data_IF_473860309939
#
_entry.id   IF_473860309939
#
_cell.length_a   1.000
_cell.length_b   1.000
_cell.length_c   1.000
_cell.angle_alpha   90.00
_cell.angle_beta   90.00
_cell.angle_gamma   90.00
#
_symmetry.space_group_name_H-M   'P 1'
#
loop_
_entity.id
_entity.type
_entity.pdbx_description
1 polymer ?
#
# COMPACT_ATOMS: atom_id res chain seq x y z
N UNK A 1 16.98 10.71 1.14
CA UNK A 1 17.86 12.00 1.62
C UNK A 1 18.82 11.26 2.44
N UNK A 2 18.42 10.30 3.36
CA UNK A 2 19.87 10.25 4.61
C UNK A 2 20.91 9.03 4.21
N UNK A 3 20.59 8.66 2.75
CA UNK A 3 21.68 8.01 1.92
C UNK A 3 22.03 8.63 0.88
N UNK A 4 21.98 10.44 0.91
CA UNK A 4 22.28 10.94 0.45
C UNK A 4 21.86 11.03 -1.24
N UNK A 5 21.29 10.61 -1.52
CA UNK A 5 20.43 10.66 -2.73
C UNK A 5 19.52 12.45 -2.63
N UNK A 6 19.84 12.69 -4.40
CA UNK A 6 18.52 14.27 -4.45
C UNK A 6 17.14 13.52 -4.90
N UNK A 7 16.65 14.08 -4.19
CA UNK A 7 15.24 13.86 -4.63
C UNK A 7 14.25 14.79 -5.49
N UNK A 8 13.71 14.31 -6.60
CA UNK A 8 12.90 14.94 -7.59
C UNK A 8 11.07 14.30 -7.00
N UNK A 9 10.28 15.05 -6.18
CA UNK A 9 9.32 14.68 -5.76
C UNK A 9 8.05 15.38 -6.65
N UNK A 10 7.24 14.79 -6.49
CA UNK A 10 5.84 15.17 -7.53
C UNK A 10 4.74 15.32 -6.23
N UNK A 11 4.00 16.60 -6.57
CA UNK A 11 2.67 16.98 -5.78
C UNK A 11 1.55 16.84 -7.40
N UNK A 12 0.34 16.91 -6.84
CA UNK A 12 -0.77 16.84 -7.57
C UNK A 12 -1.10 18.43 -7.32
N UNK A 13 -0.78 19.31 -6.98
CA UNK A 13 -0.89 20.59 -6.46
C UNK A 13 0.10 21.40 -5.71
N UNK A 14 -0.02 22.67 -6.34
CA UNK A 14 1.20 23.72 -5.32
C UNK A 14 1.23 23.66 -3.91
N UNK A 15 -0.46 23.76 -3.30
CA UNK A 15 -0.58 23.58 -2.05
C UNK A 15 -0.41 22.79 -1.50
N UNK A 16 0.07 21.45 -1.82
CA UNK A 16 0.80 20.32 -1.16
C UNK A 16 2.34 19.92 -0.94
N UNK A 17 2.82 20.77 -1.26
CA UNK A 17 4.16 21.63 -1.56
C UNK A 17 4.57 21.57 0.34
N UNK A 18 3.81 22.46 0.53
CA UNK A 18 3.91 22.95 2.21
C UNK A 18 3.41 22.19 3.27
N UNK A 19 2.59 21.24 2.94
CA UNK A 19 2.42 20.03 3.53
C UNK A 19 3.24 18.99 3.64
N UNK A 20 3.96 18.69 2.63
CA UNK A 20 5.24 17.71 2.62
C UNK A 20 6.00 17.93 3.08
N UNK A 21 6.76 19.92 2.60
CA UNK A 21 7.85 20.33 3.77
C UNK A 21 7.88 20.45 5.01
N UNK A 22 6.73 20.70 5.30
CA UNK A 22 6.62 21.04 6.76
C UNK A 22 6.37 19.71 7.60
N UNK A 23 5.73 18.58 6.88
CA UNK A 23 6.25 17.06 7.39
C UNK A 23 7.52 16.56 7.58
N UNK A 24 8.32 16.96 6.61
CA UNK A 24 9.61 16.36 6.36
C UNK A 24 10.60 17.39 7.70
N UNK A 25 10.46 18.25 7.89
CA UNK A 25 10.95 19.84 8.45
C UNK A 25 10.73 18.83 10.11
N UNK A 26 9.57 18.91 10.68
CA UNK A 26 8.76 18.27 11.70
C UNK A 26 9.60 17.40 12.03
N UNK A 27 10.53 16.41 11.26
CA UNK A 27 10.71 15.02 12.07
C UNK A 27 12.39 15.19 10.81
N UNK A 28 12.78 16.56 11.14
CA UNK A 28 14.40 16.68 11.65
C UNK A 28 15.06 16.33 9.68
N UNK A 29 14.18 16.40 8.67
CA UNK A 29 14.70 15.85 7.18
C UNK A 29 15.23 17.49 6.39
N UNK A 30 16.35 17.45 6.39
CA UNK A 30 15.90 19.17 5.64
C UNK A 30 15.73 18.48 3.69
N UNK A 31 15.05 19.52 3.73
CA UNK A 31 14.57 19.68 1.97
C UNK A 31 15.61 20.40 1.03
N UNK A 32 17.04 20.82 1.51
CA UNK A 32 18.05 20.90 0.71
C UNK A 32 18.39 20.86 -0.38
N UNK A 33 18.27 18.73 -0.96
CA UNK A 33 18.42 17.89 -1.56
C UNK A 33 16.92 17.72 -2.39
N UNK A 34 15.62 18.31 -2.29
CA UNK A 34 14.57 18.01 -2.76
C UNK A 34 13.67 19.30 -3.73
N UNK A 35 13.42 18.50 -5.15
CA UNK A 35 13.00 19.28 -5.91
C UNK A 35 11.54 19.06 -6.03
N UNK A 36 10.37 20.10 -5.99
CA UNK A 36 8.90 19.68 -6.04
C UNK A 36 8.61 20.14 -7.38
N UNK A 37 7.87 18.82 -8.33
CA UNK A 37 6.87 19.26 -9.61
C UNK A 37 5.73 18.83 -9.07
N UNK A 38 4.68 19.53 -9.92
CA UNK A 38 3.51 19.96 -9.78
C UNK A 38 3.54 18.59 -11.44
N UNK A 39 3.14 17.40 -10.89
CA UNK A 39 1.96 16.37 -11.65
C UNK A 39 1.18 15.59 -11.73
N UNK A 40 0.15 15.47 -12.37
CA UNK A 40 -1.25 14.77 -12.66
C UNK A 40 -0.60 13.49 -13.51
N UNK A 41 -1.27 12.52 -13.10
CA UNK A 41 -1.71 10.88 -13.47
C UNK A 41 -2.37 11.28 -14.53
N UNK A 42 -3.49 12.22 -14.95
CA UNK A 42 -4.30 12.45 -16.03
C UNK A 42 -4.17 13.45 -16.96
N UNK A 43 -2.77 13.48 -16.90
CA UNK A 43 -1.88 14.93 -17.53
C UNK A 43 -0.65 14.27 -18.21
N UNK A 44 -0.53 14.63 -19.41
CA UNK A 44 0.69 14.20 -20.29
C UNK A 44 1.68 15.54 -19.79
N UNK A 45 1.49 16.73 -19.09
CA UNK A 45 2.63 17.42 -19.06
C UNK A 45 3.25 17.29 -17.96
N UNK A 46 4.70 17.91 -17.92
CA UNK A 46 5.52 17.56 -16.93
C UNK A 46 6.31 16.36 -16.91
N UNK A 47 6.02 15.49 -17.23
CA UNK A 47 6.65 14.33 -16.96
C UNK A 47 8.29 14.12 -17.34
N UNK A 48 8.67 14.49 -18.82
CA UNK A 48 9.69 14.66 -19.34
C UNK A 48 10.63 15.50 -18.36
N UNK A 49 10.54 16.47 -17.93
CA UNK A 49 11.06 17.75 -16.75
C UNK A 49 11.18 16.95 -15.57
N UNK A 50 9.87 16.34 -15.39
CA UNK A 50 10.73 16.28 -14.07
C UNK A 50 11.31 14.65 -14.00
N UNK A 51 11.60 13.84 -14.75
CA UNK A 51 12.27 12.80 -14.64
C UNK A 51 14.00 12.90 -15.52
N UNK A 52 13.93 14.20 -15.98
CA UNK A 52 15.21 14.75 -16.63
C UNK A 52 16.28 14.69 -15.83
N UNK A 53 17.38 13.65 -15.72
CA UNK A 53 18.77 13.46 -14.97
C UNK A 53 18.39 12.78 -13.77
N UNK A 54 16.81 11.87 -14.13
CA UNK A 54 16.56 10.91 -12.39
C UNK A 54 17.17 9.96 -13.25
N UNK A 55 18.08 9.28 -12.39
CA UNK A 55 18.75 7.69 -12.29
C UNK A 55 17.87 6.55 -11.95
N UNK A 56 16.61 6.56 -11.07
CA UNK A 56 15.72 5.87 -10.50
C UNK A 56 14.12 6.04 -10.30
N UNK A 57 13.50 5.59 -10.72
CA UNK A 57 12.19 6.12 -10.06
C UNK A 57 11.31 5.23 -9.02
N UNK A 58 10.69 5.46 -8.26
CA UNK A 58 9.73 5.11 -7.41
C UNK A 58 8.35 5.48 -7.66
N UNK A 59 7.73 4.92 -8.17
CA UNK A 59 6.43 5.29 -9.21
C UNK A 59 5.58 4.72 -7.32
N UNK A 60 5.33 5.67 -6.69
CA UNK A 60 3.84 5.40 -5.49
C UNK A 60 2.46 5.66 -5.68
N UNK A 61 2.52 6.86 -7.12
CA UNK A 61 0.80 7.43 -7.42
C UNK A 61 0.52 6.21 -7.68
N UNK A 62 -1.13 6.31 -6.97
CA UNK A 62 -2.07 5.82 -7.58
C UNK A 62 -3.24 6.25 -6.52
N UNK A 63 -4.79 6.35 -7.60
CA UNK A 63 -5.65 6.01 -6.42
C UNK A 63 -6.50 5.28 -5.55
N UNK A 64 -6.65 5.51 -4.43
CA UNK A 64 -6.74 4.72 -3.40
C UNK A 64 -8.45 5.13 -3.07
N UNK A 65 -9.17 4.46 -3.59
CA UNK A 65 -10.68 4.85 -3.56
C UNK A 65 -11.43 3.35 -3.02
N UNK A 66 -11.76 3.36 -1.81
CA UNK A 66 -12.07 1.92 -1.03
C UNK A 66 -14.01 1.66 -1.65
N UNK A 67 -14.43 0.48 -2.29
CA UNK A 67 -15.61 -0.16 -2.17
C UNK A 67 -15.70 -0.19 -3.98
N UNK A 68 -16.79 -0.44 -3.93
CA UNK A 68 -17.25 -0.30 -5.64
C UNK A 68 -17.79 0.86 -5.95
N UNK A 69 -16.98 1.38 -6.30
CA UNK A 69 -17.30 2.87 -6.96
C UNK A 69 -16.37 2.64 -8.60
N UNK A 70 -17.01 3.45 -9.41
CA UNK A 70 -17.30 3.78 -10.95
C UNK A 70 -15.22 3.15 -11.43
N UNK A 71 -15.18 2.21 -12.00
CA UNK A 71 -14.26 1.71 -12.52
C UNK A 71 -12.93 2.81 -12.66
N UNK A 72 -13.69 3.45 -13.98
CA UNK A 72 -12.78 4.56 -14.36
C UNK A 72 -12.14 5.63 -13.80
N UNK A 73 -12.63 6.14 -12.27
CA UNK A 73 -11.87 6.62 -11.23
C UNK A 73 -10.70 5.93 -10.80
N UNK A 74 -10.90 4.82 -10.80
CA UNK A 74 -9.45 4.22 -10.21
C UNK A 74 -8.61 3.43 -11.30
N UNK A 75 -8.83 2.79 -12.17
CA UNK A 75 -8.51 1.91 -13.10
C UNK A 75 -7.17 2.66 -13.67
N UNK A 76 -8.44 4.24 -14.73
CA UNK A 76 -7.90 5.09 -15.55
C UNK A 76 -6.88 5.63 -15.13
N UNK A 77 -6.56 6.21 -13.95
CA UNK A 77 -5.87 6.58 -13.22
C UNK A 77 -4.18 6.50 -13.13
N UNK A 78 -4.60 4.96 -12.64
CA UNK A 78 -3.59 4.19 -12.19
C UNK A 78 -2.84 3.39 -13.15
N UNK A 79 -3.47 3.37 -14.45
CA UNK A 79 -3.08 2.44 -15.86
C UNK A 79 -1.94 3.68 -16.37
N UNK A 80 -3.02 4.51 -17.11
CA UNK A 80 -2.15 5.64 -17.43
C UNK A 80 -1.15 6.82 -16.89
N UNK A 81 -1.45 6.94 -15.62
CA UNK A 81 -0.54 7.58 -14.75
C UNK A 81 0.68 7.27 -14.58
N UNK A 82 0.62 5.28 -14.73
CA UNK A 82 1.70 4.52 -14.82
C UNK A 82 2.70 4.50 -16.21
N UNK A 83 1.69 4.42 -17.15
CA UNK A 83 2.41 4.68 -18.04
C UNK A 83 3.21 6.18 -18.75
N UNK A 84 2.51 7.12 -18.65
CA UNK A 84 3.30 8.36 -18.19
C UNK A 84 4.43 8.38 -17.72
N UNK A 85 4.45 8.11 -16.97
CA UNK A 85 5.88 8.39 -16.04
C UNK A 85 6.75 6.74 -16.27
N UNK A 86 6.24 5.40 -16.98
CA UNK A 86 7.49 4.97 -17.34
C UNK A 86 7.94 5.38 -18.80
N UNK A 87 6.81 5.67 -19.59
CA UNK A 87 7.46 6.42 -21.04
C UNK A 87 7.99 7.33 -20.56
N UNK A 88 8.06 8.29 -20.14
CA UNK A 88 8.92 9.19 -19.80
C UNK A 88 10.33 8.60 -19.01
N UNK A 89 10.09 7.71 -17.86
CA UNK A 89 11.24 7.81 -17.69
C UNK A 89 12.55 6.93 -18.65
N UNK A 90 11.88 5.96 -19.88
CA UNK A 90 12.22 5.18 -20.51
C UNK A 90 13.07 6.34 -21.52
N UNK A 91 11.88 7.37 -21.83
CA UNK A 91 12.75 8.48 -22.87
C UNK A 91 13.95 9.27 -21.82
N UNK A 92 13.95 9.48 -20.84
CA UNK A 92 15.29 10.14 -20.14
C UNK A 92 16.16 9.22 -19.98
N UNK A 93 16.40 7.93 -20.13
CA UNK A 93 17.06 7.18 -19.56
C UNK A 93 17.46 6.93 -18.48
N UNK A 94 15.98 7.00 -17.67
CA UNK A 94 15.86 6.10 -16.38
C UNK A 94 16.55 4.51 -16.11
N UNK A 95 17.49 4.21 -15.01
CA UNK A 95 18.02 3.05 -15.34
C UNK A 95 17.27 2.12 -14.77
N UNK A 96 16.58 2.35 -13.35
CA UNK A 96 15.14 1.28 -13.25
C UNK A 96 14.23 1.79 -12.42
N UNK A 97 12.82 1.34 -12.44
CA UNK A 97 11.51 1.80 -12.47
C UNK A 97 11.13 0.59 -11.49
N UNK A 98 10.98 1.31 -10.19
CA UNK A 98 10.38 0.73 -9.07
C UNK A 98 8.37 0.91 -8.73
N UNK A 99 7.65 0.10 -9.21
CA UNK A 99 6.61 0.41 -9.07
C UNK A 99 5.82 -0.15 -7.92
N UNK A 100 5.16 0.66 -6.85
CA UNK A 100 4.20 0.34 -5.57
C UNK A 100 2.88 -0.68 -6.47
N UNK A 101 3.12 -1.69 -6.46
CA UNK A 101 1.45 -2.07 -6.77
C UNK A 101 1.08 -2.64 -5.20
N UNK A 102 0.16 -4.07 -5.54
CA UNK A 102 -0.10 -3.78 -4.24
C UNK A 102 -0.42 -5.72 -4.18
N UNK A 103 -0.76 -6.25 -3.13
CA UNK A 103 -1.19 -7.66 -2.08
C UNK A 103 -2.44 -7.50 -3.37
N UNK A 104 -3.25 -6.60 -3.63
CA UNK A 104 -4.38 -7.20 -4.33
C UNK A 104 -4.05 -7.44 -5.72
N UNK A 105 -2.70 -6.82 -6.13
CA UNK A 105 -2.66 -7.50 -7.86
C UNK A 105 -1.92 -9.67 -7.40
N UNK A 106 -1.80 -10.22 -6.35
CA UNK A 106 -1.93 -11.27 -6.13
C UNK A 106 -3.11 -11.90 -5.77
N UNK A 107 -4.07 -11.67 -4.41
CA UNK A 107 -4.66 -12.50 -3.73
C UNK A 107 -5.82 -12.81 -4.12
N UNK A 108 -6.16 -12.14 -5.51
CA UNK A 108 -8.01 -12.67 -5.87
C UNK A 108 -7.80 -13.91 -6.90
N UNK A 109 -7.17 -14.74 -6.44
CA UNK A 109 -6.72 -16.24 -7.28
C UNK A 109 -7.79 -17.21 -5.93
N UNK A 110 -8.47 -17.94 -6.49
CA UNK A 110 -8.66 -19.03 -5.56
C UNK A 110 -7.88 -20.01 -5.42
N UNK A 111 -6.77 -19.94 -4.45
CA UNK A 111 -5.99 -21.17 -4.04
C UNK A 111 -6.78 -21.87 -3.54
N UNK A 112 -6.27 -23.24 -3.65
CA UNK A 112 -7.41 -24.28 -3.12
C UNK A 112 -7.03 -23.90 -1.20
N UNK A 113 -5.70 -23.72 -0.86
CA UNK A 113 -5.01 -23.36 0.74
C UNK A 113 -4.85 -22.14 1.53
N UNK A 114 -5.39 -20.71 0.54
CA UNK A 114 -5.40 -19.53 1.08
C UNK A 114 -3.88 -19.36 1.01
N UNK A 115 -2.94 -20.04 0.00
CA UNK A 115 -1.64 -19.25 -0.11
C UNK A 115 -1.41 -18.88 -1.27
N UNK A 116 -0.35 -17.63 -0.97
CA UNK A 116 0.27 -16.95 -2.04
C UNK A 116 1.48 -16.31 -2.26
N UNK A 117 1.80 -16.08 -3.12
CA UNK A 117 3.61 -16.08 -3.54
C UNK A 117 3.68 -14.97 -3.80
N UNK A 118 4.62 -14.44 -4.41
CA UNK A 118 5.10 -13.50 -5.45
C UNK A 118 5.03 -13.69 -6.66
N UNK A 119 4.70 -15.25 -7.35
CA UNK A 119 4.26 -15.23 -8.61
C UNK A 119 3.07 -15.30 -9.38
N UNK A 120 2.30 -15.26 -8.03
CA UNK A 120 0.59 -15.57 -8.33
C UNK A 120 0.32 -14.02 -8.66
N UNK A 121 -0.86 -14.00 -9.64
CA UNK A 121 -1.59 -12.88 -10.05
C UNK A 121 -3.38 -12.91 -9.45
N UNK A 122 -4.10 -11.84 -9.36
CA UNK A 122 -5.17 -11.63 -9.62
C UNK A 122 -6.03 -11.98 -10.68
N UNK A 123 -6.87 -13.15 -10.80
CA UNK A 123 -7.65 -13.58 -12.45
C UNK A 123 -9.22 -12.55 -12.32
N UNK A 124 -8.64 -11.51 -13.41
CA UNK A 124 -9.43 -10.64 -14.09
C UNK A 124 -10.65 -10.90 -14.46
N UNK A 125 -10.64 -12.20 -14.86
CA UNK A 125 -11.88 -13.02 -15.33
C UNK A 125 -13.19 -12.84 -13.81
N UNK A 126 -12.88 -12.85 -12.70
CA UNK A 126 -13.84 -13.14 -11.54
C UNK A 126 -14.36 -11.42 -11.52
N UNK A 127 -15.60 -11.35 -12.03
CA UNK A 127 -16.44 -10.28 -12.20
C UNK A 127 -16.74 -10.10 -10.50
N UNK A 128 -16.14 -10.36 -9.26
CA UNK A 128 -16.41 -9.87 -7.86
C UNK A 128 -15.77 -8.76 -8.11
N UNK A 129 -14.49 -9.11 -8.53
CA UNK A 129 -12.98 -7.97 -8.05
C UNK A 129 -13.94 -6.87 -7.61
N UNK A 130 -13.07 -5.75 -6.72
CA UNK A 130 -13.31 -4.33 -6.58
C UNK A 130 -12.31 -3.37 -7.68
N UNK A 131 -12.73 -2.41 -8.24
CA UNK A 131 -12.10 -1.62 -8.97
C UNK A 131 -10.74 -1.06 -8.50
N UNK A 132 -10.37 -1.33 -7.52
CA UNK A 132 -8.55 -1.30 -6.56
C UNK A 132 -8.15 -2.41 -6.94
N UNK A 133 -8.67 -3.82 -6.90
CA UNK A 133 -8.62 -5.00 -7.40
C UNK A 133 -7.57 -4.78 -8.66
N UNK A 134 -8.75 -4.72 -9.48
CA UNK A 134 -8.64 -4.31 -11.10
C UNK A 134 -6.97 -3.63 -11.57
N UNK A 135 -7.64 -2.24 -10.79
CA UNK A 135 -6.71 -0.86 -10.80
C UNK A 135 -5.14 -1.46 -10.89
N UNK A 136 -4.62 -2.25 -9.96
CA UNK A 136 -3.85 -2.71 -9.38
C UNK A 136 -3.03 -3.66 -10.31
N UNK A 137 -4.04 -5.00 -10.23
CA UNK A 137 -3.17 -5.83 -11.60
C UNK A 137 -3.39 -5.05 -13.10
N UNK A 138 -4.20 -4.01 -13.61
CA UNK A 138 -3.73 -3.80 -14.80
C UNK A 138 -2.87 -2.85 -15.18
N UNK A 139 -2.42 -2.17 -14.14
CA UNK A 139 -1.31 -1.65 -13.82
C UNK A 139 0.07 -1.89 -13.84
N UNK A 140 0.15 -2.81 -13.01
CA UNK A 140 1.24 -3.67 -12.72
C UNK A 140 1.60 -4.62 -13.97
N UNK A 141 0.57 -5.56 -14.84
CA UNK A 141 0.36 -6.20 -15.73
C UNK A 141 1.16 -5.10 -17.07
N UNK A 142 0.46 -3.61 -16.99
CA UNK A 142 0.78 -2.62 -18.10
C UNK A 142 2.19 -2.13 -17.95
N UNK A 143 2.82 -2.25 -16.73
CA UNK A 143 4.23 -1.55 -16.30
C UNK A 143 5.02 -3.09 -17.32
N UNK A 144 5.00 -4.38 -17.07
CA UNK A 144 5.79 -5.40 -17.34
C UNK A 144 5.59 -5.38 -19.15
N UNK A 145 4.56 -5.20 -19.67
CA UNK A 145 4.36 -5.31 -20.99
C UNK A 145 5.22 -4.44 -21.60
N UNK A 146 5.23 -2.63 -21.27
CA UNK A 146 6.11 -1.89 -21.55
C UNK A 146 7.55 -2.24 -20.99
N UNK A 147 8.15 -2.75 -20.23
CA UNK A 147 9.14 -3.02 -20.13
C UNK A 147 9.94 -3.84 -20.70
N UNK A 148 9.04 -5.04 -20.89
CA UNK A 148 9.67 -6.50 -22.21
C UNK A 148 9.98 -5.53 -23.17
N UNK A 149 9.41 -4.76 -23.86
CA UNK A 149 9.43 -4.16 -24.72
C UNK A 149 10.70 -3.05 -24.90
N UNK A 150 11.21 -2.81 -23.83
CA UNK A 150 12.35 -1.61 -23.81
C UNK A 150 13.65 -2.09 -23.04
N UNK A 151 14.22 -1.00 -22.36
CA UNK A 151 15.85 -1.39 -21.85
C UNK A 151 15.99 -1.44 -20.30
N UNK A 152 14.58 -0.52 -20.00
CA UNK A 152 15.00 -0.49 -18.64
C UNK A 152 14.45 -1.35 -17.69
N UNK A 153 15.32 -1.35 -16.06
CA UNK A 153 15.10 -2.42 -15.19
C UNK A 153 13.57 -1.92 -14.64
N UNK A 154 13.23 -2.96 -14.19
CA UNK A 154 11.65 -2.74 -13.44
C UNK A 154 11.57 -3.73 -12.39
N UNK A 155 10.89 -3.38 -10.86
CA UNK A 155 10.39 -4.36 -10.26
C UNK A 155 8.94 -3.87 -9.70
N UNK A 156 8.55 -4.85 -9.17
CA UNK A 156 7.23 -4.41 -7.91
C UNK A 156 6.89 -4.81 -6.99
N UNK A 157 6.82 -4.01 -6.25
CA UNK A 157 6.59 -3.79 -4.55
C UNK A 157 4.91 -4.07 -4.40
N UNK A 158 4.66 -5.59 -3.61
CA UNK A 158 3.37 -5.82 -4.07
C UNK A 158 2.53 -5.84 -2.23
N UNK A 159 3.26 -4.61 -1.47
CA UNK A 159 2.97 -4.54 -0.33
C UNK A 159 0.91 -4.81 0.37
N UNK A 160 1.25 -5.91 1.59
CA UNK A 160 -0.10 -5.81 2.27
C UNK A 160 -0.82 -4.70 3.05
N UNK A 161 -1.67 -4.75 3.65
CA UNK A 161 -1.82 -3.71 4.07
C UNK A 161 -1.23 -2.81 5.29
N UNK A 162 -1.04 -1.59 4.29
CA UNK A 162 0.46 -1.03 5.14
C UNK A 162 0.16 -0.18 6.46
N UNK A 163 0.36 -0.31 7.35
CA UNK A 163 0.04 0.24 8.94
C UNK A 163 1.50 1.07 8.99
N UNK A 164 0.74 2.09 9.84
CA UNK A 164 2.00 3.23 10.23
C UNK A 164 1.64 4.64 10.53
N UNK A 165 2.12 5.46 11.05
CA UNK A 165 2.24 6.72 11.19
C UNK A 165 2.22 7.62 10.20
N UNK A 166 1.24 8.55 9.58
CA UNK A 166 1.77 9.48 8.29
C UNK A 166 2.74 11.09 8.85
N UNK A 167 4.02 10.86 8.41
CA UNK A 167 4.22 12.36 8.81
C UNK A 167 3.51 13.33 8.51
N UNK A 168 3.08 13.74 7.42
CA UNK A 168 1.91 14.80 7.61
C UNK A 168 0.94 14.95 8.72
N UNK A 169 0.75 14.04 9.78
CA UNK A 169 -0.35 13.85 10.51
C UNK A 169 -1.85 13.87 9.68
N UNK A 170 -1.61 13.72 8.01
CA UNK A 170 -3.24 13.16 7.62
C UNK A 170 -2.75 11.71 7.16
N UNK A 171 -4.49 11.02 8.04
CA UNK A 171 -4.29 9.87 8.14
C UNK A 171 -4.83 9.01 6.98
N UNK A 172 -3.37 8.06 6.55
CA UNK A 172 -4.02 7.27 5.34
C UNK A 172 -4.71 5.99 5.37
N UNK A 173 -5.46 6.23 3.98
CA UNK A 173 -6.66 4.95 3.79
C UNK A 173 -6.33 4.28 4.65
N UNK A 174 -4.95 3.08 4.85
CA UNK A 174 -5.34 2.07 5.19
C UNK A 174 -5.50 2.34 7.17
N UNK A 175 -5.01 3.33 7.85
CA UNK A 175 -5.26 3.47 9.19
C UNK A 175 -6.59 3.64 9.46
N UNK A 176 -7.25 4.16 8.16
CA UNK A 176 -8.79 4.74 8.28
C UNK A 176 -9.54 3.45 8.43
N UNK A 177 -9.69 2.81 7.01
CA UNK A 177 -10.18 0.91 7.29
C UNK A 177 -9.77 0.24 8.40
N UNK A 178 -8.77 0.42 9.01
CA UNK A 178 -8.24 -0.71 10.08
C UNK A 178 -8.59 -0.12 11.57
N UNK A 179 -7.64 0.78 11.64
CA UNK A 179 -6.60 1.45 13.45
C UNK A 179 -8.14 2.20 13.45
N UNK A 180 -8.56 2.99 13.01
CA UNK A 180 -9.86 3.95 12.97
C UNK A 180 -11.31 3.28 13.16
N UNK A 181 -11.57 2.70 11.92
CA UNK A 181 -12.32 1.36 11.96
C UNK A 181 -12.86 0.66 13.06
N UNK A 182 -11.55 0.09 13.46
CA UNK A 182 -11.85 -1.12 14.83
C UNK A 182 -12.42 -0.12 15.56
N UNK A 183 -11.78 0.59 16.61
CA UNK A 183 -12.68 1.89 17.07
C UNK A 183 -13.73 2.12 17.49
N UNK A 184 -14.47 1.93 16.10
CA UNK A 184 -15.83 2.09 15.95
C UNK A 184 -16.76 0.98 15.89
N UNK A 185 -16.40 -0.30 15.84
CA UNK A 185 -16.77 -1.73 16.13
C UNK A 185 -17.23 -2.22 17.81
N UNK A 186 -18.70 -2.42 17.31
CA UNK A 186 -19.10 -2.76 19.08
C UNK A 186 -18.89 -3.73 19.00
N UNK A 187 -18.08 -4.96 18.13
CA UNK A 187 -17.59 -6.40 18.42
C UNK A 187 -16.62 -6.77 17.18
N UNK A 188 -15.65 -7.51 17.65
CA UNK A 188 -14.85 -8.20 16.59
C UNK A 188 -15.29 -9.30 15.88
N UNK A 189 -15.31 -9.25 14.48
CA UNK A 189 -15.47 -10.47 13.37
C UNK A 189 -14.25 -11.18 13.89
N UNK A 190 -14.27 -12.53 13.51
CA UNK A 190 -13.32 -13.95 13.39
C UNK A 190 -12.47 -13.50 12.35
N UNK A 191 -12.01 -12.38 11.80
CA UNK A 191 -11.33 -12.64 10.74
C UNK A 191 -9.64 -11.80 10.78
N UNK A 192 -9.03 -12.80 10.11
CA UNK A 192 -7.35 -12.00 10.15
C UNK A 192 -7.01 -11.02 9.04
N UNK A 193 -5.91 -9.96 8.92
CA UNK A 193 -5.14 -9.56 8.22
C UNK A 193 -4.03 -10.00 8.38
N UNK A 194 -3.31 -9.42 6.88
CA UNK A 194 -2.10 -9.18 6.53
C UNK A 194 -1.63 -7.92 6.56
N UNK A 195 -0.57 -7.49 7.20
CA UNK A 195 0.09 -6.25 7.79
C UNK A 195 1.51 -6.12 7.61
N UNK A 196 1.72 -5.06 7.11
CA UNK A 196 3.32 -4.46 7.52
C UNK A 196 3.35 -3.13 7.85
N UNK A 197 4.88 -2.59 8.59
CA UNK A 197 4.73 -1.70 9.18
C UNK A 197 4.85 -0.64 7.54
N UNK A 198 4.84 0.30 7.86
CA UNK A 198 5.56 1.76 6.49
C UNK A 198 6.58 2.08 6.38
N UNK A 199 7.54 1.87 7.75
CA UNK A 199 9.15 1.58 7.42
C UNK A 199 9.77 1.17 6.45
N UNK A 200 9.25 -0.29 6.89
CA UNK A 200 9.68 -1.38 6.70
C UNK A 200 9.76 -1.61 5.28
N UNK A 201 7.97 -0.90 4.69
CA UNK A 201 8.02 -0.65 3.03
C UNK A 201 8.65 -0.07 2.53
N UNK A 202 9.05 1.23 3.26
CA UNK A 202 9.91 2.09 2.40
C UNK A 202 11.51 1.76 2.27
N UNK A 203 11.86 0.97 3.10
CA UNK A 203 13.30 0.18 3.27
C UNK A 203 12.84 -0.77 1.91
N UNK A 204 11.92 -1.56 1.72
CA UNK A 204 11.99 -1.98 0.55
C UNK A 204 12.09 -1.77 -0.80
N UNK A 205 11.65 -0.55 -0.90
CA UNK A 205 11.49 -0.10 -2.00
C UNK A 205 13.30 0.55 -2.48
N UNK A 206 14.07 0.92 -1.50
CA UNK A 206 15.10 1.42 -1.46
C UNK A 206 16.22 0.02 -1.74
N UNK A 207 15.79 -0.94 -1.04
CA UNK A 207 16.79 -2.32 -1.32
C UNK A 207 16.54 -2.87 -2.91
N UNK A 208 15.01 -2.75 -3.29
CA UNK A 208 14.99 -3.01 -4.37
C UNK A 208 15.30 -2.30 -5.61
N UNK A 209 15.21 -0.94 -5.21
CA UNK A 209 15.91 0.16 -6.37
C UNK A 209 17.02 0.20 -6.31
N UNK A 210 18.42 -0.23 -5.24
CA UNK A 210 19.71 -0.19 -5.16
C UNK A 210 20.08 -1.73 -5.54
N UNK A 211 19.35 -2.67 -5.96
CA UNK A 211 20.14 -3.81 -5.56
C UNK A 211 19.02 -4.21 -7.30
N UNK A 212 20.37 -5.21 -8.13
CA UNK A 212 20.45 -5.40 -9.52
C UNK A 212 19.58 -6.34 -9.94
N UNK A 213 19.86 -7.48 -8.78
CA UNK A 213 18.91 -8.93 -8.59
C UNK A 213 17.53 -8.65 -8.78
N UNK A 214 17.08 -7.38 -7.88
CA UNK A 214 15.60 -7.23 -8.14
C UNK A 214 14.92 -6.96 -9.34
N UNK A 215 15.85 -6.82 -10.83
CA UNK A 215 15.31 -6.41 -11.93
C UNK A 215 14.36 -7.57 -12.35
N UNK A 216 13.37 -7.37 -12.51
CA UNK A 216 12.12 -8.74 -13.29
C UNK A 216 11.45 -9.55 -12.29
N UNK A 217 11.77 -8.72 -11.25
CA UNK A 217 11.03 -9.35 -9.82
C UNK A 217 9.74 -8.81 -8.84
N UNK A 218 8.75 -9.72 -8.52
CA UNK A 218 7.66 -9.04 -7.84
C UNK A 218 8.12 -9.47 -6.24
N UNK A 219 7.80 -8.66 -5.50
CA UNK A 219 8.20 -8.64 -4.02
C UNK A 219 6.69 -8.30 -3.26
N UNK A 220 6.29 -9.45 -2.91
CA UNK A 220 5.19 -9.14 -1.86
C UNK A 220 5.74 -9.41 -0.12
N UNK A 221 5.48 -7.97 0.29
CA UNK A 221 5.86 -7.44 1.54
C UNK A 221 4.69 -7.46 2.30
N UNK A 222 5.24 -9.07 3.49
CA UNK A 222 4.16 -9.14 4.29
C UNK A 222 5.13 -9.34 6.02
N UNK A 223 4.59 -8.44 7.23
CA UNK A 223 5.18 -9.06 8.31
C UNK A 223 4.65 -10.15 8.53
N UNK A 224 3.25 -9.94 9.14
CA UNK A 224 2.52 -11.28 9.53
C UNK A 224 1.21 -11.15 8.78
N UNK A 225 0.54 -12.19 9.03
CA UNK A 225 -1.31 -12.59 9.25
C UNK A 225 -1.85 -12.56 10.78
N UNK A 226 -2.41 -11.37 10.84
CA UNK A 226 -2.83 -10.84 11.98
C UNK A 226 -4.15 -11.45 12.31
N UNK A 227 -5.13 -11.34 13.69
CA UNK A 227 -6.28 -11.42 14.52
C UNK A 227 -6.89 -10.68 14.17
N UNK A 228 -8.13 -9.78 13.85
CA UNK A 228 -8.77 -8.75 14.10
C UNK A 228 -8.48 -8.85 16.14
N UNK A 229 -8.68 -9.60 16.95
CA UNK A 229 -8.99 -9.43 18.51
C UNK A 229 -7.71 -9.31 18.58
N UNK A 230 -6.34 -10.10 18.53
CA UNK A 230 -4.65 -10.08 18.44
C UNK A 230 -4.35 -8.28 18.44
N UNK A 231 -4.81 -8.24 17.25
CA UNK A 231 -3.89 -6.70 16.89
C UNK A 231 -5.01 -5.32 18.07
N UNK A 232 -6.35 -5.97 18.45
CA UNK A 232 -7.28 -5.41 19.46
C UNK A 232 -6.14 -5.20 20.82
N UNK A 233 -5.89 -6.61 21.03
CA UNK A 233 -5.44 -6.87 22.52
C UNK A 233 -3.85 -6.07 22.34
N UNK A 234 -2.89 -5.81 21.39
CA UNK A 234 -1.83 -5.44 21.26
C UNK A 234 -2.19 -3.50 21.49
N UNK A 235 -3.33 -2.84 20.93
CA UNK A 235 -3.50 -1.54 21.30
C UNK A 235 -4.33 -1.42 22.60
N UNK A 236 -5.02 -2.72 23.10
CA UNK A 236 -5.09 -2.62 24.35
C UNK A 236 -4.42 -2.51 25.48
N UNK A 237 -3.33 -3.44 25.40
CA UNK A 237 -2.43 -3.79 25.90
C UNK A 237 -0.96 -2.51 26.01
N UNK A 238 -1.41 -1.31 25.04
CA UNK A 238 -0.37 -0.32 24.94
C UNK A 238 -1.38 1.15 25.61
N UNK A 239 -2.70 0.37 25.91
CA UNK A 239 -3.46 1.78 26.91
C UNK A 239 -4.77 2.26 26.52
N UNK A 240 -5.07 1.72 25.12
CA UNK A 240 -5.91 2.42 24.19
C UNK A 240 -7.10 1.28 24.72
N UNK A 241 -7.96 1.84 26.10
CA UNK A 241 -9.41 1.49 26.70
C UNK A 241 -10.34 1.27 25.48
N UNK A 242 -10.91 2.16 24.59
CA UNK A 242 -11.98 1.76 24.06
C UNK A 242 -11.56 0.79 22.77
N UNK A 243 -10.75 -0.43 22.91
CA UNK A 243 -10.87 -0.73 21.66
C UNK A 243 -11.55 -2.43 22.21
N UNK A 244 -12.44 -2.95 21.37
CA UNK A 244 -13.77 -4.20 21.46
C UNK A 244 -12.46 -5.20 21.11
N UNK A 245 -12.95 -6.00 22.37
CA UNK A 245 -11.89 -7.34 22.65
C UNK A 245 -12.91 -8.64 21.90
N UNK A 246 -13.99 -8.60 22.35
CA UNK A 246 -15.06 -9.61 22.29
C UNK A 246 -15.26 -10.15 20.97
N UNK A 247 -15.45 -10.98 20.03
CA UNK A 247 -15.39 -11.90 18.86
C UNK A 247 -16.60 -12.40 18.86
N UNK A 248 -17.63 -11.47 17.91
CA UNK A 248 -18.69 -12.17 17.76
C UNK A 248 -18.81 -13.65 17.23
N UNK A 249 -19.54 -14.71 17.53
CA UNK A 249 -19.75 -15.91 16.67
C UNK A 249 -19.74 -15.74 15.48
N UNK A 250 -19.58 -16.79 14.86
CA UNK A 250 -19.45 -16.44 12.89
C UNK A 250 -20.56 -16.52 12.48
N UNK A 251 -21.66 -17.51 13.35
CA UNK A 251 -22.88 -17.92 13.18
C UNK A 251 -23.93 -16.62 13.24
N UNK A 252 -23.95 -15.80 13.89
CA UNK A 252 -24.51 -14.64 14.46
C UNK A 252 -24.03 -13.78 13.24
N UNK A 253 -23.34 -13.61 13.17
CA UNK A 253 -22.76 -12.44 12.03
C UNK A 253 -22.87 -12.56 10.83
N UNK A 254 -22.67 -14.47 10.22
CA UNK A 254 -23.58 -14.92 8.97
C UNK A 254 -25.18 -14.55 8.98
N UNK A 255 -25.63 -14.51 10.30
CA UNK A 255 -27.41 -14.44 10.11
C UNK A 255 -27.84 -12.84 9.70
N UNK A 256 -27.13 -11.94 10.62
CA UNK A 256 -26.82 -10.70 10.30
C UNK A 256 -26.96 -9.94 9.11
N UNK A 257 -25.54 -10.77 8.10
CA UNK A 257 -25.28 -10.45 6.85
C UNK A 257 -26.54 -10.71 6.00
N UNK A 258 -27.40 -11.60 6.38
CA UNK A 258 -28.59 -11.55 5.38
C UNK A 258 -29.30 -10.22 5.36
N UNK A 259 -29.53 -9.86 6.44
CA UNK A 259 -30.39 -8.25 6.17
C UNK A 259 -29.51 -7.24 6.18
N UNK A 260 -28.10 -7.10 6.14
CA UNK A 260 -27.35 -6.08 6.34
C UNK A 260 -26.28 -6.21 5.20
N UNK A 261 -26.33 -6.15 4.21
CA UNK A 261 -25.61 -5.99 2.55
C UNK A 261 -23.95 -5.66 3.03
N UNK A 262 -23.78 -4.48 3.90
CA UNK A 262 -22.48 -4.02 4.12
C UNK A 262 -21.49 -5.30 4.92
N UNK A 263 -22.31 -6.05 5.74
CA UNK A 263 -21.67 -7.12 6.63
C UNK A 263 -21.45 -8.32 5.54
N UNK A 264 -21.87 -8.65 4.13
CA UNK A 264 -22.08 -9.85 3.43
C UNK A 264 -20.39 -9.77 2.54
N UNK A 265 -19.53 -9.32 2.79
CA UNK A 265 -18.12 -9.26 2.60
C UNK A 265 -17.29 -9.84 3.64
N UNK A 266 -17.57 -9.11 4.75
CA UNK A 266 -17.11 -9.56 6.10
C UNK A 266 -17.54 -11.38 6.37
N UNK A 267 -18.70 -11.39 6.32
CA UNK A 267 -19.29 -12.77 6.16
C UNK A 267 -18.86 -14.17 5.41
N UNK A 268 -18.04 -13.37 4.25
CA UNK A 268 -17.27 -14.79 3.45
C UNK A 268 -15.98 -14.59 3.84
N UNK A 269 -15.45 -13.87 4.53
CA UNK A 269 -13.84 -14.40 5.16
C UNK A 269 -13.91 -14.59 6.37
N UNK A 270 -14.78 -14.72 7.28
CA UNK A 270 -14.63 -15.08 8.63
C UNK A 270 -14.26 -16.28 8.96
N UNK A 271 -13.12 -16.30 9.89
CA UNK A 271 -12.75 -17.70 10.06
C UNK A 271 -11.53 -18.31 9.26
N UNK A 272 -11.69 -17.33 7.91
CA UNK A 272 -10.25 -17.53 7.04
C UNK A 272 -9.26 -17.22 7.55
N UNK A 273 -8.38 -17.48 7.11
CA UNK A 273 -6.49 -17.06 7.32
C UNK A 273 -5.50 -16.81 6.03
N UNK A 274 -5.16 -16.22 5.84
CA UNK A 274 -4.19 -16.18 4.57
C UNK A 274 -2.57 -16.41 4.95
N UNK A 275 -1.89 -17.40 4.40
CA UNK A 275 -0.73 -17.92 4.41
C UNK A 275 0.64 -16.81 2.99
N UNK A 276 1.08 -16.13 3.41
CA UNK A 276 2.46 -15.44 2.65
C UNK A 276 3.14 -15.84 2.57
N UNK A 277 3.29 -15.89 1.23
CA UNK A 277 4.99 -16.02 1.02
C UNK A 277 5.88 -15.39 0.71
N UNK A 278 7.08 -14.56 1.40
CA UNK A 278 7.31 -13.31 0.91
C UNK A 278 9.17 -13.94 0.74
N UNK A 279 9.16 -15.19 0.08
CA UNK A 279 10.17 -15.45 -0.70
C UNK A 279 11.24 -14.64 -1.22
N UNK A 280 10.81 -13.68 -2.58
CA UNK A 280 11.99 -13.16 -3.21
C UNK A 280 12.35 -11.77 -2.05
N UNK A 281 11.60 -10.78 -1.31
CA UNK A 281 11.97 -9.93 -0.54
C UNK A 281 12.90 -10.62 0.65
N UNK A 282 12.56 -11.72 1.17
CA UNK A 282 13.80 -11.97 1.96
C UNK A 282 14.79 -12.94 1.20
N UNK A 283 14.73 -13.38 0.34
CA UNK A 283 16.18 -14.00 -0.34
C UNK A 283 16.68 -13.01 -1.24
N UNK A 284 16.31 -12.25 -1.87
CA UNK A 284 16.95 -11.34 -3.10
C UNK A 284 17.05 -9.93 -2.63
N UNK A 285 16.36 -9.73 -1.33
CA UNK A 285 16.33 -7.92 -1.10
C UNK A 285 17.03 -8.10 0.51
N UNK A 286 16.91 -9.21 1.07
CA UNK A 286 17.90 -9.67 2.46
C UNK A 286 16.32 -8.97 3.67
N UNK A 287 15.63 -8.58 2.96
CA UNK A 287 14.57 -7.77 3.67
C UNK A 287 13.53 -8.86 4.95
N UNK A 288 13.36 -8.34 6.38
CA UNK A 288 13.43 -8.85 7.33
C UNK A 288 12.47 -7.97 8.07
N UNK A 289 11.13 -7.50 8.21
CA UNK A 289 10.22 -6.42 8.59
C UNK A 289 10.09 -7.17 10.18
N UNK A 290 10.03 -5.93 10.68
CA UNK A 290 9.91 -6.21 12.98
C UNK A 290 8.91 -5.09 13.21
N UNK A 291 8.39 -3.95 12.60
CA UNK A 291 7.98 -2.91 13.34
C UNK A 291 7.05 -2.86 13.21
N UNK A 292 6.09 -3.60 12.38
CA UNK A 292 4.27 -3.34 12.27
C UNK A 292 3.40 -3.53 13.86
N UNK A 293 3.57 -4.32 14.98
CA UNK A 293 3.36 -3.61 16.17
C UNK A 293 3.45 -2.47 16.72
N UNK A 294 4.72 -1.76 16.92
CA UNK A 294 4.93 -0.69 16.91
C UNK A 294 4.10 0.58 16.17
N UNK A 295 3.86 0.26 14.65
CA UNK A 295 3.46 0.71 13.62
C UNK A 295 1.84 0.79 14.12
N UNK A 296 1.04 -0.19 14.44
CA UNK A 296 0.02 -0.13 15.00
C UNK A 296 -0.34 1.00 15.87
N UNK A 297 0.58 0.45 17.31
CA UNK A 297 0.42 1.33 18.24
C UNK A 297 0.59 3.12 17.69
N UNK A 298 1.55 2.85 16.85
CA UNK A 298 1.81 4.84 16.47
C UNK A 298 0.47 5.14 15.52
N UNK A 299 0.02 4.45 15.13
CA UNK A 299 -0.69 4.72 14.27
C UNK A 299 -2.39 5.04 15.24
N UNK A 300 -2.14 4.05 16.03
CA UNK A 300 -3.39 4.67 16.92
C UNK A 300 -3.59 6.03 17.56
N UNK A 301 -1.84 5.89 17.81
CA UNK A 301 -1.55 7.33 18.53
C UNK A 301 -2.19 8.72 17.93
N UNK A 302 -1.25 8.68 16.84
CA UNK A 302 -1.64 9.86 15.89
C UNK A 302 -2.84 9.64 15.54
N UNK A 303 -3.95 8.91 15.64
CA UNK A 303 -5.70 9.23 15.42
C UNK A 303 -6.30 9.67 16.79
N UNK A 304 -5.12 9.66 17.99
CA UNK A 304 -5.83 10.32 19.06
C UNK A 304 -5.24 12.08 18.87
N UNK A 305 -4.23 11.95 18.92
CA UNK A 305 -3.51 13.26 18.66
C UNK A 305 -3.71 14.01 17.84
N UNK A 306 -4.44 13.81 16.34
CA UNK A 306 -5.02 14.80 15.40
C UNK A 306 -6.97 15.08 15.64
N UNK A 307 -7.15 14.49 17.05
CA UNK A 307 -8.69 14.55 17.51
C UNK A 307 -9.40 14.04 16.87
N UNK A 308 -9.11 12.98 16.19
CA UNK A 308 -10.28 11.88 15.32
C UNK A 308 -10.88 10.77 15.84
N UNK A 309 -9.85 10.66 17.24
CA UNK A 309 -11.04 9.82 18.05
C UNK A 309 -10.92 10.32 19.78
N UNK A 310 -11.60 10.14 20.26
CA UNK A 310 -11.69 10.72 21.64
C UNK A 310 -11.40 9.89 22.64
N UNK A 311 -10.37 10.54 23.78
CA UNK A 311 -9.89 9.59 24.62
C UNK A 311 -10.77 8.98 25.55
#
# INVERSE_FOLDING_TARGET
>A
ISKGYYVVTSVIDKSKIDVVKNALIKHGVSCDNIDFKILNLLNDEGWDDALNGCEYVLHMASPVIPGDVDEDLVVKPAVEGMERCLNSAIKNGVKKFVQTSSYAAIYARRTLNNEHTDTDWTDLSNKKLLPYEISKTKSEKKMWEIVNQSKISACAINPVLVLGPSMSGILSMSNRLTIKKLFNLPVLPDMSISVVGVQDVAEAHVMAMENESANGKRFLLSEKTIKLKDLSNILKDAGFKKVPTWVAPNFLLKLVSLFTPSLRMIAKRLGSEEKLFTNNANNILGWYPKRVDLEIINSAQQIYDVGILKK
#
